data_IF_920763434145
#
_entry.id   IF_920763434145
#
_cell.length_a   1.000
_cell.length_b   1.000
_cell.length_c   1.000
_cell.angle_alpha   90.00
_cell.angle_beta   90.00
_cell.angle_gamma   90.00
#
_symmetry.space_group_name_H-M   'P 1'
#
loop_
_entity.id
_entity.type
_entity.pdbx_description
1 polymer ?
#
# COMPACT_ATOMS: atom_id res chain seq x y z
N UNK A 1 25.92 -23.13 -26.10
CA UNK A 1 25.24 -23.22 -26.36
C UNK A 1 23.76 -23.61 -25.56
N UNK A 2 23.36 -22.95 -24.64
CA UNK A 2 22.23 -23.29 -23.09
C UNK A 2 21.20 -22.12 -23.41
N UNK A 3 20.11 -22.60 -24.03
CA UNK A 3 19.02 -21.77 -24.23
C UNK A 3 18.47 -22.52 -22.96
N UNK A 4 17.91 -21.01 -22.21
CA UNK A 4 16.92 -21.16 -21.32
C UNK A 4 15.89 -20.67 -21.63
N UNK A 5 14.83 -21.50 -22.41
CA UNK A 5 13.24 -21.23 -22.30
C UNK A 5 13.05 -21.89 -20.85
N UNK A 6 12.78 -20.78 -19.85
CA UNK A 6 12.01 -20.90 -18.49
C UNK A 6 10.33 -19.97 -19.04
N UNK A 7 9.44 -20.99 -19.67
CA UNK A 7 8.15 -20.17 -19.77
C UNK A 7 7.19 -20.47 -18.44
N UNK A 8 7.73 -19.33 -17.57
CA UNK A 8 6.55 -19.01 -16.28
C UNK A 8 5.13 -19.71 -17.13
N UNK A 9 4.79 -20.99 -16.49
CA UNK A 9 3.03 -21.20 -16.69
C UNK A 9 2.27 -20.53 -15.55
N UNK A 10 1.49 -19.97 -16.36
CA UNK A 10 0.16 -18.83 -14.91
C UNK A 10 -0.60 -20.20 -15.52
N UNK A 11 -1.01 -21.12 -14.10
CA UNK A 11 -1.83 -21.86 -14.57
C UNK A 11 -3.11 -21.47 -13.59
N UNK A 12 -3.95 -21.17 -14.07
CA UNK A 12 -5.66 -20.72 -14.32
C UNK A 12 -6.00 -21.72 -12.63
N UNK A 13 -5.40 -21.33 -11.49
CA UNK A 13 -6.12 -22.45 -10.49
C UNK A 13 -7.27 -21.54 -9.88
N UNK A 14 -8.06 -21.76 -9.63
CA UNK A 14 -9.46 -20.72 -8.51
C UNK A 14 -8.91 -20.60 -7.15
N UNK A 15 -9.64 -19.42 -7.17
CA UNK A 15 -9.39 -18.91 -5.54
C UNK A 15 -9.05 -19.86 -4.46
N UNK A 16 -8.34 -19.33 -3.99
CA UNK A 16 -8.00 -20.42 -2.46
C UNK A 16 -8.96 -19.53 -1.67
N UNK A 17 -9.66 -20.47 -0.93
CA UNK A 17 -10.56 -19.75 0.39
C UNK A 17 -9.69 -19.02 1.13
N UNK A 18 -10.12 -17.66 1.32
CA UNK A 18 -9.66 -16.69 2.10
C UNK A 18 -9.54 -17.09 3.39
N UNK A 19 -8.46 -17.07 4.22
CA UNK A 19 -8.75 -17.74 5.41
C UNK A 19 -8.91 -16.31 6.50
N UNK A 20 -10.58 -16.16 7.52
CA UNK A 20 -10.98 -15.49 8.12
C UNK A 20 -10.29 -14.77 8.55
N UNK A 21 -9.49 -14.42 8.79
CA UNK A 21 -8.69 -13.35 9.77
C UNK A 21 -8.35 -11.75 9.36
N UNK A 22 -8.35 -11.68 8.33
CA UNK A 22 -8.61 -10.13 7.89
C UNK A 22 -9.87 -9.58 6.89
N UNK A 23 -10.01 -8.43 7.97
CA UNK A 23 -11.43 -7.65 8.07
C UNK A 23 -11.78 -7.24 6.59
N UNK A 24 -13.21 -7.28 6.27
CA UNK A 24 -12.98 -6.91 5.05
C UNK A 24 -13.56 -5.76 4.03
N UNK A 25 -12.93 -4.45 5.35
CA UNK A 25 -12.65 -3.13 5.17
C UNK A 25 -11.48 -2.75 4.00
N UNK A 26 -10.15 -3.73 4.23
CA UNK A 26 -9.22 -3.41 3.27
C UNK A 26 -9.74 -3.02 1.51
N UNK A 27 -11.13 -4.17 1.20
CA UNK A 27 -11.78 -3.94 0.08
C UNK A 27 -12.30 -3.67 -0.24
N UNK A 28 -13.27 -2.66 0.88
CA UNK A 28 -14.68 -1.93 0.69
C UNK A 28 -13.75 -0.45 1.04
N UNK A 29 -12.40 0.12 1.08
CA UNK A 29 -12.55 1.44 1.08
C UNK A 29 -11.73 1.70 -0.27
N UNK A 30 -12.01 2.80 -0.48
CA UNK A 30 -11.99 3.72 -1.74
C UNK A 30 -11.00 4.12 -1.47
N UNK A 31 -9.27 3.53 -1.42
CA UNK A 31 -8.10 4.65 -1.11
C UNK A 31 -7.39 4.84 -2.70
N UNK A 32 -7.51 6.29 -3.00
CA UNK A 32 -7.38 6.55 -4.82
C UNK A 32 -6.07 5.24 -5.24
N UNK A 33 -5.05 5.39 -4.31
CA UNK A 33 -3.89 4.72 -4.93
C UNK A 33 -3.45 3.38 -3.84
N UNK A 34 -3.60 2.53 -4.05
CA UNK A 34 -3.77 1.18 -3.73
C UNK A 34 -2.59 -0.20 -4.86
N UNK A 35 -1.95 -0.63 -4.39
CA UNK A 35 -1.33 -2.03 -5.04
C UNK A 35 -2.39 -2.35 -5.99
N UNK A 36 -1.60 -3.02 -6.84
CA UNK A 36 -2.44 -4.04 -8.14
C UNK A 36 -3.12 -5.15 -6.71
N UNK A 37 -3.81 -6.03 -6.82
CA UNK A 37 -3.41 -7.32 -6.54
C UNK A 37 -3.16 -8.42 -6.57
N UNK A 38 -2.68 -8.03 -8.03
CA UNK A 38 -1.62 -9.17 -8.50
C UNK A 38 -0.10 -9.06 -8.23
N UNK A 39 0.23 -8.41 -7.33
CA UNK A 39 1.38 -7.54 -7.02
C UNK A 39 1.94 -8.23 -5.67
N UNK A 40 0.55 -8.25 -5.09
CA UNK A 40 0.64 -8.76 -3.47
C UNK A 40 1.50 -10.49 -3.28
N UNK A 41 1.24 -11.16 -3.70
CA UNK A 41 1.33 -12.70 -3.99
C UNK A 41 2.98 -12.43 -4.39
N UNK A 42 3.98 -11.72 -5.66
CA UNK A 42 5.11 -11.18 -5.96
C UNK A 42 5.72 -10.33 -5.02
N UNK A 43 5.28 -9.44 -4.08
CA UNK A 43 5.83 -9.09 -2.62
C UNK A 43 6.03 -9.93 -1.96
N UNK A 44 4.98 -10.76 -1.74
CA UNK A 44 5.02 -11.91 -0.13
C UNK A 44 6.48 -12.88 -0.90
N UNK A 45 6.59 -12.51 -1.88
CA UNK A 45 7.86 -13.86 -2.38
C UNK A 45 9.29 -13.43 -2.08
N UNK A 46 9.08 -11.88 -2.79
CA UNK A 46 10.22 -10.94 -2.65
C UNK A 46 10.54 -11.02 -1.15
N UNK A 47 9.78 -10.49 -0.39
CA UNK A 47 9.99 -10.30 1.08
C UNK A 47 9.87 -11.09 2.45
N UNK A 48 9.72 -12.21 1.64
CA UNK A 48 9.55 -14.22 1.89
C UNK A 48 10.83 -14.11 3.43
N UNK A 49 11.94 -14.27 3.75
CA UNK A 49 13.41 -13.93 4.09
C UNK A 49 12.96 -13.22 5.07
N UNK A 50 12.68 -12.02 4.83
CA UNK A 50 12.38 -10.69 5.41
C UNK A 50 11.66 -10.78 7.32
N UNK A 51 12.39 -10.09 8.36
CA UNK A 51 11.65 -10.06 9.18
C UNK A 51 10.66 -8.98 9.66
N UNK A 52 11.09 -8.00 9.32
CA UNK A 52 10.48 -6.56 9.35
C UNK A 52 10.36 -6.00 8.10
N UNK A 53 9.21 -5.43 7.53
CA UNK A 53 8.96 -4.86 6.23
C UNK A 53 8.31 -3.71 6.88
N UNK A 54 9.21 -2.44 6.11
CA UNK A 54 8.21 -0.74 6.05
C UNK A 54 7.29 -0.50 4.58
N UNK A 55 6.39 -0.04 4.84
CA UNK A 55 5.72 0.84 4.13
C UNK A 55 5.54 2.34 4.43
N UNK A 56 6.35 3.46 4.32
CA UNK A 56 6.31 4.66 5.05
C UNK A 56 4.64 5.52 4.17
N UNK A 57 4.63 4.75 3.18
CA UNK A 57 3.15 5.14 2.51
C UNK A 57 2.07 4.27 2.65
N UNK A 58 1.91 3.77 3.79
CA UNK A 58 1.32 2.60 3.82
C UNK A 58 -0.64 2.55 4.10
N UNK A 59 -1.02 3.82 3.51
CA UNK A 59 -2.47 4.43 3.13
C UNK A 59 -3.32 3.23 3.76
N UNK A 60 -4.12 2.47 3.81
CA UNK A 60 -4.85 1.79 4.67
C UNK A 60 -4.17 0.52 4.73
N UNK A 61 -3.08 0.08 4.90
CA UNK A 61 -2.20 -0.90 4.99
C UNK A 61 -2.59 -2.23 3.99
N UNK A 62 -2.58 -1.98 2.54
CA UNK A 62 -2.95 -3.09 2.10
C UNK A 62 -1.69 -3.79 1.79
N UNK A 63 -0.26 -3.77 1.90
CA UNK A 63 0.97 -4.62 2.07
C UNK A 63 0.53 -5.16 2.98
N UNK A 64 -0.06 -5.23 4.26
CA UNK A 64 -0.48 -6.66 5.31
C UNK A 64 -1.04 -7.71 4.25
N UNK A 65 -1.38 -7.36 3.28
CA UNK A 65 -2.02 -9.16 2.35
C UNK A 65 -1.05 -10.23 2.09
N UNK A 66 0.38 -9.85 2.03
CA UNK A 66 1.64 -10.15 1.62
C UNK A 66 1.31 -11.83 2.72
N UNK A 67 0.81 -11.56 4.03
CA UNK A 67 0.79 -12.68 5.00
C UNK A 67 -0.18 -13.42 4.56
N UNK A 68 -1.42 -13.20 4.06
CA UNK A 68 -2.68 -14.84 2.88
C UNK A 68 -1.35 -15.32 2.13
N UNK A 69 -0.18 -14.52 1.21
CA UNK A 69 0.28 -15.22 0.86
C UNK A 69 1.87 -16.28 1.47
N UNK A 70 1.90 -16.20 2.74
CA UNK A 70 2.54 -17.09 3.50
C UNK A 70 3.82 -16.04 4.11
N UNK A 71 3.93 -14.82 4.28
CA UNK A 71 4.44 -14.10 4.99
C UNK A 71 4.63 -13.63 6.20
N UNK A 72 5.72 -14.58 7.15
CA UNK A 72 5.67 -14.64 8.40
C UNK A 72 5.96 -13.09 9.43
N UNK A 73 6.84 -12.65 8.61
CA UNK A 73 7.44 -10.95 9.08
C UNK A 73 6.11 -9.85 9.62
N UNK A 74 6.96 -9.21 10.35
CA UNK A 74 6.02 -7.92 10.75
C UNK A 74 6.00 -7.20 9.66
N UNK A 75 5.14 -6.69 9.25
CA UNK A 75 4.51 -5.41 8.40
C UNK A 75 4.46 -3.80 9.58
N UNK A 76 4.88 -2.87 8.86
CA UNK A 76 4.73 -1.77 9.75
C UNK A 76 4.36 -0.83 8.76
N UNK A 77 3.77 -0.31 8.95
CA UNK A 77 2.89 1.39 7.80
C UNK A 77 3.28 2.39 8.71
N UNK A 78 3.52 3.61 7.64
CA UNK A 78 3.87 5.24 8.34
C UNK A 78 2.44 5.50 7.37
N UNK A 79 1.51 6.23 8.20
CA UNK A 79 0.66 7.34 6.82
C UNK A 79 0.80 8.90 7.59
N UNK A 80 0.62 9.61 6.71
CA UNK A 80 0.74 11.14 7.04
C UNK A 80 -1.22 11.57 7.21
N UNK A 81 -1.71 10.89 6.32
CA UNK A 81 -3.12 11.11 6.66
C UNK A 81 -3.73 10.23 7.36
N UNK A 82 -4.63 11.06 8.45
CA UNK A 82 -5.23 10.00 9.70
C UNK A 82 -6.24 9.06 9.62
N UNK A 83 -7.09 9.46 8.44
CA UNK A 83 -8.03 8.89 8.67
C UNK A 83 -7.98 7.62 7.90
N UNK A 84 -6.76 7.52 6.64
CA UNK A 84 -6.09 6.35 6.06
C UNK A 84 -5.93 5.92 7.09
N UNK A 85 -4.58 5.82 8.01
CA UNK A 85 -4.25 5.43 9.09
C UNK A 85 -5.05 4.94 10.15
N UNK A 86 -6.27 5.57 10.45
CA UNK A 86 -7.65 5.00 11.11
C UNK A 86 -7.77 4.08 10.77
N UNK A 87 -8.18 3.62 9.23
CA UNK A 87 -8.48 2.53 8.70
C UNK A 87 -7.83 1.74 8.86
N UNK A 88 -5.89 1.72 8.65
CA UNK A 88 -5.14 1.04 8.30
C UNK A 88 -4.34 0.12 9.40
N UNK A 89 -4.80 1.03 10.32
CA UNK A 89 -3.80 0.36 11.50
C UNK A 89 -4.24 -1.28 12.17
N UNK A 90 -5.72 -1.51 11.68
CA UNK A 90 -5.90 -2.98 12.09
C UNK A 90 -5.78 -4.33 11.35
N UNK A 91 -5.10 -3.85 10.21
CA UNK A 91 -3.91 -4.67 9.12
C UNK A 91 -3.09 -4.82 9.17
N UNK A 92 -2.25 -4.31 9.67
CA UNK A 92 -0.52 -4.19 9.72
C UNK A 92 -0.61 -4.37 11.20
N UNK A 93 1.05 -4.95 11.63
CA UNK A 93 1.62 -5.38 13.11
C UNK A 93 1.91 -4.03 13.93
N UNK A 94 2.14 -2.78 13.19
CA UNK A 94 2.58 -1.71 13.70
C UNK A 94 1.89 -0.62 12.61
N UNK A 95 1.67 0.65 13.77
CA UNK A 95 1.18 1.89 12.51
C UNK A 95 1.99 3.19 13.11
N UNK A 96 2.12 3.82 12.34
CA UNK A 96 2.67 5.10 12.66
C UNK A 96 2.43 6.32 11.85
N UNK A 97 2.04 7.21 12.56
CA UNK A 97 1.19 8.03 11.75
C UNK A 97 1.97 9.39 11.91
N UNK A 98 2.62 10.04 10.65
CA UNK A 98 3.42 10.73 10.42
C UNK A 98 4.20 11.09 8.93
N UNK A 99 5.02 12.19 8.96
CA UNK A 99 5.64 12.46 7.64
C UNK A 99 6.64 11.54 7.19
N UNK A 100 6.54 10.84 6.41
CA UNK A 100 7.81 9.48 5.77
C UNK A 100 9.27 10.70 5.25
N UNK A 101 9.09 11.69 5.65
CA UNK A 101 10.79 12.68 5.10
C UNK A 101 11.13 12.51 6.83
N UNK A 102 10.04 12.51 7.88
CA UNK A 102 10.79 12.42 9.09
C UNK A 102 10.30 11.10 10.04
N UNK A 103 10.19 10.07 10.02
CA UNK A 103 9.98 8.68 10.33
C UNK A 103 10.80 8.81 11.60
N UNK A 104 10.09 7.89 12.58
CA UNK A 104 10.08 8.04 14.29
C UNK A 104 11.36 6.75 14.47
N UNK A 105 11.32 5.62 13.20
CA UNK A 105 11.99 4.64 13.54
C UNK A 105 13.49 4.85 13.24
N UNK A 106 13.69 3.55 14.63
CA UNK A 106 15.19 3.62 14.21
C UNK A 106 15.80 3.20 13.36
N UNK A 107 17.74 3.41 12.88
CA UNK A 107 18.31 3.07 12.15
C UNK A 107 18.30 1.39 12.31
N UNK A 108 18.40 1.16 10.28
CA UNK A 108 18.17 -0.38 10.13
C UNK A 108 17.40 -1.50 11.62
N UNK A 109 16.57 -0.97 11.59
CA UNK A 109 14.92 -1.91 12.42
C UNK A 109 14.27 -2.52 11.24
N UNK A 110 14.33 -1.73 9.63
CA UNK A 110 13.91 -2.74 8.82
C UNK A 110 14.90 -3.38 7.90
N UNK A 111 14.55 -4.93 7.52
CA UNK A 111 15.21 -6.26 6.41
C UNK A 111 14.66 -5.06 5.39
N UNK A 112 13.73 -4.87 5.14
CA UNK A 112 12.99 -4.42 3.67
C UNK A 112 12.10 -2.97 3.86
N UNK A 113 12.03 -2.08 2.65
CA UNK A 113 11.05 -0.89 2.64
C UNK A 113 9.83 -1.63 1.16
N UNK A 114 8.77 -2.02 1.66
CA UNK A 114 8.27 -1.72 0.34
C UNK A 114 6.44 -1.23 0.43
N UNK A 115 6.61 0.03 -0.95
CA UNK A 115 6.06 1.13 -1.10
C UNK A 115 5.24 1.13 -2.41
N UNK A 116 4.58 2.07 -2.88
CA UNK A 116 3.77 2.63 -3.50
C UNK A 116 3.90 4.43 -3.42
N UNK A 117 4.75 5.07 -2.96
CA UNK A 117 4.72 6.41 -2.89
C UNK A 117 4.13 7.27 -3.93
N UNK A 118 3.07 8.22 -3.42
CA UNK A 118 2.01 8.96 -3.92
C UNK A 118 3.02 9.79 -5.11
N UNK A 119 2.69 10.07 -6.66
CA UNK A 119 3.12 10.75 -7.51
C UNK A 119 2.89 11.97 -7.25
N UNK A 120 3.85 13.27 -7.10
CA UNK A 120 3.51 14.60 -7.34
C UNK A 120 2.63 14.88 -8.42
N UNK A 121 1.65 15.79 -8.30
CA UNK A 121 0.73 16.35 -9.38
C UNK A 121 -0.46 15.44 -10.18
N UNK A 122 0.28 14.29 -9.51
CA UNK A 122 -0.99 13.15 -10.55
C UNK A 122 -2.45 12.82 -9.55
N UNK A 123 -2.27 13.01 -8.03
CA UNK A 123 -3.28 12.70 -6.84
C UNK A 123 -3.48 14.26 -6.23
N UNK A 124 -2.80 15.06 -6.37
CA UNK A 124 -3.59 16.55 -6.56
C UNK A 124 -4.89 16.99 -7.35
N UNK A 125 -5.45 17.66 -6.44
CA UNK A 125 -7.17 17.80 -7.08
C UNK A 125 -7.50 18.69 -8.21
N UNK A 126 -6.34 18.82 -8.97
CA UNK A 126 -6.60 19.56 -10.04
C UNK A 126 -7.06 18.45 -11.16
N UNK A 127 -8.05 17.77 -11.24
CA UNK A 127 -8.38 16.72 -12.08
C UNK A 127 -9.27 17.30 -13.02
N UNK A 128 -8.78 17.79 -14.22
CA UNK A 128 -9.56 18.55 -15.36
C UNK A 128 -10.83 17.19 -15.70
N UNK A 129 -11.19 16.07 -15.46
CA UNK A 129 -12.20 15.01 -16.05
C UNK A 129 -13.24 15.79 -16.06
N UNK A 130 -13.65 15.89 -17.71
CA UNK A 130 -14.75 15.74 -18.08
C UNK A 130 -15.97 15.58 -17.61
N UNK A 131 -15.90 14.60 -16.97
CA UNK A 131 -17.16 14.11 -15.89
C UNK A 131 -16.60 14.15 -14.37
N UNK A 132 -16.99 14.82 -13.61
CA UNK A 132 -17.00 14.92 -12.13
C UNK A 132 -16.96 13.69 -11.33
N UNK A 133 -18.15 12.74 -11.93
CA UNK A 133 -18.71 11.80 -11.54
C UNK A 133 -17.44 10.50 -11.05
N UNK A 134 -16.80 10.31 -12.02
CA UNK A 134 -15.45 9.66 -12.39
C UNK A 134 -14.32 10.14 -11.69
N UNK A 135 -14.10 11.16 -10.42
CA UNK A 135 -13.09 11.56 -10.08
C UNK A 135 -13.05 11.10 -8.80
N UNK A 136 -11.86 10.00 -8.54
CA UNK A 136 -11.46 9.74 -7.23
C UNK A 136 -10.27 10.02 -7.12
N UNK A 137 -10.57 11.45 -6.39
CA UNK A 137 -9.30 12.24 -5.39
C UNK A 137 -8.88 12.18 -4.07
N UNK A 138 -7.92 12.20 -3.89
CA UNK A 138 -7.72 12.46 -2.39
C UNK A 138 -8.93 13.13 -1.45
N UNK A 139 -8.68 14.03 -1.73
CA UNK A 139 -9.82 15.45 -1.44
C UNK A 139 -11.05 14.71 -1.25
N UNK A 140 -11.73 13.94 -2.18
CA UNK A 140 -12.77 13.76 -2.16
C UNK A 140 -13.51 12.26 -1.44
N UNK A 141 -11.93 11.92 -1.18
CA UNK A 141 -12.61 10.83 -0.04
C UNK A 141 -12.50 10.87 1.03
N UNK A 142 -11.45 12.33 1.52
CA UNK A 142 -10.98 12.29 3.06
C UNK A 142 -12.48 13.74 3.20
N UNK A 143 -12.73 14.11 2.48
CA UNK A 143 -14.01 15.74 2.67
C UNK A 143 -12.96 16.84 2.91
N UNK A 144 -11.81 16.49 3.05
CA UNK A 144 -11.29 18.19 3.59
C UNK A 144 -9.77 17.93 2.49
N UNK A 145 -8.83 18.77 2.85
CA UNK A 145 -7.58 19.30 1.71
C UNK A 145 -6.81 18.50 2.55
N UNK A 146 -5.63 17.90 1.13
CA UNK A 146 -4.44 17.22 1.72
C UNK A 146 -3.55 17.68 2.35
N UNK A 147 -3.04 17.31 3.83
CA UNK A 147 -1.87 17.95 4.41
C UNK A 147 -0.87 18.63 3.94
N UNK A 148 -0.13 19.31 4.30
CA UNK A 148 0.88 20.75 3.90
C UNK A 148 1.96 19.65 3.36
N UNK A 149 2.50 19.02 3.85
CA UNK A 149 3.09 17.74 3.87
C UNK A 149 3.17 17.06 2.72
N UNK A 150 1.84 16.38 2.14
CA UNK A 150 1.41 15.39 1.24
C UNK A 150 2.40 15.43 -0.33
N UNK A 151 2.76 14.59 -0.41
CA UNK A 151 3.82 14.74 -1.57
C UNK A 151 3.18 14.88 -3.21
N UNK A 152 0.94 14.52 -2.81
CA UNK A 152 0.23 14.49 -3.68
C UNK A 152 0.03 16.05 -4.26
N UNK A 153 0.19 16.92 -3.41
CA UNK A 153 0.27 18.72 -3.66
C UNK A 153 1.55 19.27 -4.45
N UNK A 154 2.44 18.41 -4.41
CA UNK A 154 3.75 18.52 -4.92
C UNK A 154 3.36 18.79 -6.36
N UNK A 155 3.77 20.03 -7.03
CA UNK A 155 3.69 20.97 -8.68
C UNK A 155 5.27 20.93 -8.78
N UNK A 156 5.62 19.85 -9.57
CA UNK A 156 7.28 20.16 -10.91
C UNK A 156 7.04 20.95 -11.45
#
# INVERSE_FOLDING_TARGET
MIERDTKLQITDEPAIAYSTCYTPVLYSVKHPATYTDSFIPIFAELLKDCSNVLDPFGGVGKLALIKEYGFKGKVVCNELEREWAEIGKYNVDEWSIGDAANLRFENCEFDAICTSPTYGNRMADHHNAKDASKRITYRHCLGRPLDDNNTGKMQW
#
